data_IF_094258646780
#
_entry.id   IF_094258646780
#
_cell.length_a   1.000
_cell.length_b   1.000
_cell.length_c   1.000
_cell.angle_alpha   90.00
_cell.angle_beta   90.00
_cell.angle_gamma   90.00
#
_symmetry.space_group_name_H-M   'P 1'
#
loop_
_entity.id
_entity.type
_entity.pdbx_description
1 polymer ?
#
# COMPACT_ATOMS: atom_id res chain seq x y z
N UNK A 1 12.45 -32.62 -9.57
CA UNK A 1 11.36 -31.55 -9.08
C UNK A 1 10.71 -32.67 -7.28
N UNK A 2 10.95 -31.68 -6.27
CA UNK A 2 10.34 -32.11 -5.06
C UNK A 2 8.79 -32.43 -5.09
N UNK A 3 8.94 -33.05 -4.65
CA UNK A 3 7.18 -33.42 -4.79
C UNK A 3 6.25 -32.52 -3.49
N UNK A 4 5.06 -31.96 -4.02
CA UNK A 4 4.43 -31.28 -3.42
C UNK A 4 3.95 -31.35 -1.79
N UNK A 5 4.00 -30.69 -0.97
CA UNK A 5 4.44 -30.82 0.26
C UNK A 5 3.13 -31.26 1.08
N UNK A 6 2.81 -32.29 0.89
CA UNK A 6 0.99 -32.15 1.86
C UNK A 6 1.10 -32.40 2.99
N UNK A 7 1.11 -31.54 3.64
CA UNK A 7 1.06 -31.74 5.35
C UNK A 7 -0.60 -32.08 5.39
N UNK A 8 -0.75 -32.79 7.07
CA UNK A 8 -1.69 -33.34 7.33
C UNK A 8 -2.96 -32.09 7.82
N UNK A 9 -4.00 -32.10 7.72
CA UNK A 9 -4.70 -30.60 8.58
C UNK A 9 -4.55 -30.48 10.00
N UNK A 10 -3.91 -31.63 10.74
CA UNK A 10 -3.24 -30.99 11.87
C UNK A 10 -1.89 -30.71 12.36
N UNK A 11 -1.66 -30.72 10.85
CA UNK A 11 -0.16 -29.69 11.16
C UNK A 11 -0.41 -28.52 11.74
N UNK A 12 0.91 -28.33 12.79
CA UNK A 12 0.75 -27.03 13.68
C UNK A 12 2.19 -26.13 12.90
N UNK A 13 0.82 -24.53 11.83
CA UNK A 13 1.61 -24.19 11.43
C UNK A 13 1.76 -22.43 12.19
N UNK A 14 3.04 -22.48 12.12
CA UNK A 14 3.33 -20.97 13.10
C UNK A 14 3.52 -19.67 11.68
N UNK A 15 3.33 -19.05 11.74
CA UNK A 15 3.15 -17.65 11.03
C UNK A 15 3.86 -16.63 11.54
N UNK A 16 4.79 -16.16 11.02
CA UNK A 16 5.98 -14.67 11.72
C UNK A 16 5.38 -13.34 10.92
N UNK A 17 4.65 -12.41 11.26
CA UNK A 17 3.98 -11.20 11.02
C UNK A 17 2.43 -11.43 10.42
N UNK A 18 2.03 -10.13 11.42
CA UNK A 18 0.11 -10.33 10.99
C UNK A 18 0.19 -8.93 9.98
N UNK A 19 1.05 -8.72 8.75
CA UNK A 19 0.83 -8.20 7.24
C UNK A 19 0.38 -9.11 7.04
N UNK A 20 -0.02 -8.14 5.55
CA UNK A 20 -1.06 -8.48 4.44
C UNK A 20 -0.89 -10.04 3.74
N UNK A 21 0.83 -10.49 4.13
CA UNK A 21 0.61 -11.85 3.65
C UNK A 21 0.65 -12.96 4.69
N UNK A 22 0.70 -12.36 6.41
CA UNK A 22 0.70 -13.33 6.72
C UNK A 22 -1.07 -13.71 7.16
N UNK A 23 -1.69 -12.50 7.03
CA UNK A 23 -3.10 -12.47 7.32
C UNK A 23 -3.54 -13.49 6.04
N UNK A 24 -3.39 -13.49 4.89
CA UNK A 24 -4.05 -13.51 4.08
C UNK A 24 -3.76 -15.52 3.86
N UNK A 25 -2.42 -15.37 4.30
CA UNK A 25 -1.89 -17.04 4.13
C UNK A 25 -2.72 -17.55 5.69
N UNK A 26 -2.93 -16.93 6.58
CA UNK A 26 -3.56 -18.19 8.10
C UNK A 26 -4.95 -17.92 7.61
N UNK A 27 -6.00 -17.36 6.99
CA UNK A 27 -7.17 -17.13 6.50
C UNK A 27 -7.36 -18.44 5.47
N UNK A 28 -6.33 -18.15 4.27
CA UNK A 28 -6.81 -19.53 3.05
C UNK A 28 -6.46 -20.87 3.62
N UNK A 29 -5.53 -20.91 5.05
CA UNK A 29 -4.69 -22.28 5.61
C UNK A 29 -6.66 -22.84 6.33
N UNK A 30 -6.84 -21.96 7.43
CA UNK A 30 -7.95 -22.21 8.08
C UNK A 30 -9.26 -22.51 6.98
N UNK A 31 -9.33 -21.31 5.99
CA UNK A 31 -10.34 -22.06 4.75
C UNK A 31 -9.90 -23.52 4.19
N UNK A 32 -8.63 -23.94 3.89
CA UNK A 32 -8.52 -25.03 3.41
C UNK A 32 -8.53 -26.27 4.38
N UNK A 33 -8.87 -25.76 5.64
CA UNK A 33 -8.73 -27.25 6.70
C UNK A 33 -7.89 -27.17 7.73
N UNK A 34 -6.67 -26.69 7.80
CA UNK A 34 -5.87 -26.41 8.59
C UNK A 34 -6.19 -25.76 10.43
N UNK A 35 -6.36 -26.72 11.27
CA UNK A 35 -7.11 -26.11 12.41
C UNK A 35 -5.60 -25.42 13.53
N UNK A 36 -4.65 -25.86 13.27
CA UNK A 36 -3.50 -25.31 14.51
C UNK A 36 -2.74 -24.52 13.86
N UNK A 37 -3.04 -23.01 12.95
CA UNK A 37 -2.89 -22.12 12.49
C UNK A 37 -2.65 -20.93 13.88
N UNK A 38 -1.06 -20.56 14.37
CA UNK A 38 -0.58 -19.56 15.27
C UNK A 38 0.21 -18.42 14.18
N UNK A 39 -0.11 -17.01 14.59
CA UNK A 39 0.14 -16.04 13.91
C UNK A 39 1.04 -15.53 15.32
N UNK A 40 2.20 -15.03 14.68
CA UNK A 40 3.16 -14.28 15.96
C UNK A 40 3.40 -12.56 15.40
N UNK A 41 2.89 -11.47 15.97
CA UNK A 41 3.46 -10.61 15.41
C UNK A 41 3.57 -9.46 16.63
N UNK A 42 4.90 -8.60 16.61
CA UNK A 42 5.40 -7.87 18.10
C UNK A 42 4.83 -6.41 17.75
N UNK A 43 3.67 -6.86 16.76
CA UNK A 43 2.45 -5.36 16.98
C UNK A 43 1.40 -5.85 17.69
N UNK A 44 0.51 -4.80 18.35
CA UNK A 44 -0.71 -5.36 18.78
C UNK A 44 -1.86 -4.99 17.94
N UNK A 45 -1.47 -5.31 16.66
CA UNK A 45 -2.62 -4.83 15.39
C UNK A 45 -3.61 -5.03 15.50
N UNK A 46 -4.40 -5.14 16.48
CA UNK A 46 -5.43 -5.77 16.89
C UNK A 46 -6.25 -4.34 17.85
N UNK A 47 -5.44 -3.66 18.82
CA UNK A 47 -5.83 -2.91 19.52
C UNK A 47 -5.55 -1.65 18.42
N UNK A 48 -4.19 -1.62 17.73
CA UNK A 48 -3.59 -0.49 17.13
C UNK A 48 -4.32 -0.42 15.91
N UNK A 49 -5.24 -1.49 15.63
CA UNK A 49 -5.84 -1.27 14.08
C UNK A 49 -5.39 -1.15 12.99
N UNK A 50 -4.03 -1.73 12.81
CA UNK A 50 -3.08 -1.05 12.14
C UNK A 50 -2.85 0.17 11.47
N UNK A 51 -3.46 0.98 12.35
CA UNK A 51 -2.84 2.60 12.25
C UNK A 51 -1.52 3.07 11.94
N UNK A 52 -1.76 3.36 10.78
CA UNK A 52 -0.18 3.88 10.51
C UNK A 52 0.42 5.15 11.43
N UNK A 53 -0.09 6.14 12.08
CA UNK A 53 -0.03 6.88 12.80
C UNK A 53 0.26 6.69 14.61
N UNK A 54 -0.16 5.35 14.97
CA UNK A 54 0.43 4.42 15.61
C UNK A 54 1.78 4.20 15.91
N UNK A 55 2.76 4.23 14.58
CA UNK A 55 4.07 3.60 14.78
C UNK A 55 4.09 2.35 14.18
N UNK A 56 2.75 1.70 13.36
CA UNK A 56 2.80 0.27 12.66
C UNK A 56 4.49 0.50 11.88
N UNK A 57 5.26 -0.45 11.96
CA UNK A 57 6.35 -0.70 10.81
C UNK A 57 5.76 -1.69 10.07
N UNK A 58 4.92 -1.52 9.23
CA UNK A 58 4.70 -2.88 8.38
C UNK A 58 3.79 -1.80 7.45
N UNK A 59 4.11 -2.09 5.81
CA UNK A 59 3.78 -1.44 4.71
C UNK A 59 2.11 -1.95 4.78
N UNK A 60 1.34 -2.75 4.73
CA UNK A 60 0.13 -2.94 5.74
C UNK A 60 -0.63 -2.07 6.11
N UNK A 61 0.23 -1.07 7.14
CA UNK A 61 -0.30 -0.02 7.98
C UNK A 61 -0.22 1.20 6.90
N UNK A 62 -1.14 1.46 6.23
CA UNK A 62 -1.14 2.46 5.15
C UNK A 62 -2.76 2.89 5.03
N UNK A 63 -2.64 4.02 4.72
CA UNK A 63 -4.04 4.86 5.00
C UNK A 63 -5.25 3.91 3.21
N UNK A 64 -4.40 4.12 2.09
CA UNK A 64 -5.21 3.34 1.23
C UNK A 64 -3.96 2.98 0.25
N UNK A 65 -4.06 1.74 -0.87
CA UNK A 65 -2.98 1.09 -1.79
C UNK A 65 -4.26 1.52 -3.14
N UNK A 66 -3.49 1.20 -4.14
CA UNK A 66 -3.93 1.49 -5.84
C UNK A 66 -4.31 -0.05 -5.87
N UNK A 67 -5.86 -0.34 -6.17
CA UNK A 67 -6.11 -1.42 -6.94
C UNK A 67 -6.01 -1.50 -8.35
N UNK A 68 -5.69 -1.66 -9.34
CA UNK A 68 -5.06 -1.85 -11.04
C UNK A 68 -5.05 -2.91 -11.40
N UNK A 69 -5.12 -2.57 -12.84
CA UNK A 69 -5.35 -3.91 -13.43
C UNK A 69 -4.28 -3.93 -14.62
N UNK A 70 -3.75 -2.63 -15.39
CA UNK A 70 -2.97 -2.27 -15.73
C UNK A 70 -1.71 -2.47 -15.38
N UNK A 71 -1.18 -3.77 -16.12
CA UNK A 71 0.44 -4.01 -15.88
C UNK A 71 1.52 -3.95 -16.58
N UNK A 72 1.53 -3.60 -17.87
CA UNK A 72 2.14 -3.61 -19.12
C UNK A 72 1.85 -5.07 -19.84
N UNK A 73 2.86 -5.65 -20.11
CA UNK A 73 3.13 -6.88 -20.31
C UNK A 73 2.72 -7.95 -19.18
N UNK A 74 2.63 -7.94 -18.14
CA UNK A 74 2.49 -9.01 -16.74
C UNK A 74 1.26 -9.06 -17.09
N UNK A 75 0.85 -10.26 -17.85
CA UNK A 75 -0.46 -10.28 -17.82
C UNK A 75 -1.24 -11.51 -16.33
N UNK A 76 0.12 -12.16 -16.00
CA UNK A 76 -0.47 -12.92 -14.64
C UNK A 76 -0.66 -11.79 -13.62
N UNK A 77 0.08 -10.65 -13.32
CA UNK A 77 -0.59 -9.53 -12.20
C UNK A 77 -1.80 -8.90 -12.62
N UNK A 78 -2.38 -9.06 -13.81
CA UNK A 78 -3.54 -8.83 -14.12
C UNK A 78 -4.67 -9.62 -13.66
N UNK A 79 -4.65 -10.56 -14.42
CA UNK A 79 -5.43 -12.00 -13.64
C UNK A 79 -5.49 -12.27 -12.20
N UNK A 80 -4.16 -11.86 -11.30
CA UNK A 80 -4.24 -11.93 -10.25
C UNK A 80 -4.90 -10.67 -9.51
N UNK A 81 -5.32 -9.02 -9.95
CA UNK A 81 -5.96 -8.54 -9.88
C UNK A 81 -7.03 -8.51 -9.78
N UNK A 82 -7.82 -8.91 -10.95
CA UNK A 82 -8.98 -9.28 -11.59
C UNK A 82 -9.56 -10.23 -10.16
N UNK A 83 -8.83 -11.67 -9.90
CA UNK A 83 -9.48 -12.21 -8.97
C UNK A 83 -9.68 -11.40 -7.47
N UNK A 84 -8.83 -10.82 -7.58
CA UNK A 84 -8.43 -10.09 -5.75
C UNK A 84 -10.16 -8.99 -5.65
N UNK A 85 -10.07 -8.46 -6.77
CA UNK A 85 -11.44 -7.64 -6.96
C UNK A 85 -12.92 -8.07 -6.60
N UNK A 86 -12.90 -9.20 -7.24
CA UNK A 86 -14.11 -9.89 -6.47
C UNK A 86 -14.20 -10.26 -5.61
N UNK A 87 -12.86 -10.54 -4.76
CA UNK A 87 -13.14 -11.03 -2.90
C UNK A 87 -13.45 -9.46 -2.74
N UNK A 88 -12.79 -8.32 -3.16
CA UNK A 88 -13.12 -6.94 -2.11
C UNK A 88 -14.18 -6.63 -2.41
N UNK A 89 -15.08 -7.08 -3.31
CA UNK A 89 -16.47 -7.00 -3.60
C UNK A 89 -17.37 -7.63 -2.47
N UNK A 90 -17.03 -9.22 -2.73
CA UNK A 90 -17.72 -9.48 -1.35
C UNK A 90 -17.38 -9.28 -0.12
N UNK A 91 -16.23 -8.80 0.21
CA UNK A 91 -16.18 -8.34 1.60
C UNK A 91 -16.72 -6.96 1.89
N UNK A 92 -16.61 -6.17 0.95
CA UNK A 92 -17.93 -5.06 1.18
C UNK A 92 -19.08 -5.21 1.32
N UNK A 93 -19.61 -6.27 0.64
CA UNK A 93 -21.23 -6.89 0.75
C UNK A 93 -21.13 -7.42 2.22
N UNK A 94 -20.13 -8.26 2.66
CA UNK A 94 -20.20 -8.71 3.96
C UNK A 94 -20.06 -7.87 5.15
N UNK A 95 -19.46 -6.41 4.94
CA UNK A 95 -19.13 -5.44 6.28
C UNK A 95 -20.32 -4.95 6.21
N UNK A 96 -21.24 -4.32 5.07
CA UNK A 96 -22.28 -3.35 4.87
C UNK A 96 -23.27 -4.29 5.61
N UNK A 97 -23.40 -5.88 5.39
CA UNK A 97 -24.50 -6.38 6.33
C UNK A 97 -24.65 -6.40 7.17
N UNK A 98 -23.28 -6.88 7.91
CA UNK A 98 -22.65 -6.89 9.15
C UNK A 98 -23.17 -5.65 9.83
N UNK A 99 -22.65 -4.06 9.16
CA UNK A 99 -22.64 -3.10 9.86
C UNK A 99 -24.22 -2.63 10.31
N UNK A 100 -25.42 -3.39 9.20
CA UNK A 100 -26.40 -3.25 9.29
C UNK A 100 -27.57 -4.04 10.45
N UNK A 101 -26.58 -5.14 10.63
CA UNK A 101 -27.36 -6.05 11.66
C UNK A 101 -26.79 -6.30 12.41
N UNK A 102 -25.04 -6.41 12.86
CA UNK A 102 -24.45 -6.33 13.96
C UNK A 102 -23.41 -5.62 13.76
N UNK A 103 -23.35 -4.20 14.45
CA UNK A 103 -22.33 -3.26 13.83
C UNK A 103 -21.38 -3.69 15.01
N UNK A 104 -21.78 -3.91 16.34
CA UNK A 104 -20.63 -4.67 17.23
C UNK A 104 -19.90 -5.22 17.05
N UNK A 105 -19.74 -6.45 16.68
CA UNK A 105 -19.18 -7.42 15.79
C UNK A 105 -17.98 -6.83 14.95
N UNK A 106 -18.21 -5.61 14.29
CA UNK A 106 -16.64 -5.23 13.36
C UNK A 106 -15.59 -4.80 14.34
N UNK A 107 -14.52 -4.80 13.88
CA UNK A 107 -13.21 -4.49 13.86
C UNK A 107 -13.73 -2.85 14.02
N UNK A 108 -12.96 -2.17 15.60
CA UNK A 108 -12.72 -1.20 15.87
C UNK A 108 -13.17 -0.02 15.00
N UNK A 109 -11.96 -0.04 13.72
CA UNK A 109 -11.97 0.68 12.31
C UNK A 109 -12.71 0.62 11.62
N UNK A 110 -14.00 -0.31 11.22
CA UNK A 110 -14.84 -0.07 10.15
C UNK A 110 -16.11 0.11 11.25
N UNK A 111 -15.84 -0.26 12.58
CA UNK A 111 -17.55 0.23 13.43
C UNK A 111 -17.33 1.70 13.59
N UNK A 112 -16.32 2.42 13.46
CA UNK A 112 -15.99 3.96 14.14
C UNK A 112 -15.91 4.67 12.90
N UNK A 113 -15.58 4.55 11.42
CA UNK A 113 -16.02 5.18 10.32
C UNK A 113 -16.43 4.52 9.47
N UNK A 114 -16.17 5.04 8.20
CA UNK A 114 -17.13 4.07 7.02
C UNK A 114 -17.06 2.46 6.93
N UNK A 115 -17.94 1.56 7.14
CA UNK A 115 -17.77 0.31 6.91
C UNK A 115 -17.39 -0.40 5.44
N UNK A 116 -15.95 0.26 4.53
CA UNK A 116 -16.06 -0.14 3.63
C UNK A 116 -14.98 -0.28 3.44
N UNK A 117 -14.04 -0.92 2.17
CA UNK A 117 -12.40 -1.16 2.14
C UNK A 117 -12.29 -0.56 1.03
N UNK A 118 -13.28 -1.19 -0.28
CA UNK A 118 -12.87 -0.93 -1.57
C UNK A 118 -13.75 0.02 -2.06
N UNK A 119 -13.18 1.04 -3.31
CA UNK A 119 -13.81 1.95 -3.42
C UNK A 119 -12.86 1.96 -5.14
N UNK A 120 -14.25 1.52 -5.83
CA UNK A 120 -14.17 1.51 -7.41
C UNK A 120 -14.35 2.66 -8.15
N UNK A 121 -13.37 3.91 -7.93
CA UNK A 121 -13.55 4.97 -8.27
C UNK A 121 -13.43 5.54 -9.38
N UNK A 122 -12.21 4.74 -10.08
CA UNK A 122 -11.39 4.79 -10.88
C UNK A 122 -9.81 4.81 -10.96
N UNK A 123 -9.47 4.59 -12.30
CA UNK A 123 -7.43 4.65 -11.67
C UNK A 123 -7.16 5.53 -13.23
N UNK A 124 -6.81 7.08 -12.83
CA UNK A 124 -6.79 8.01 -14.39
C UNK A 124 -5.38 8.21 -14.23
N UNK A 125 -4.65 7.37 -15.59
CA UNK A 125 -2.91 7.47 -15.88
C UNK A 125 -2.87 8.10 -16.81
N UNK A 126 -2.04 9.48 -16.42
CA UNK A 126 -1.79 10.59 -17.26
C UNK A 126 -0.53 10.11 -17.77
N UNK A 127 -0.30 10.61 -19.15
CA UNK A 127 1.13 10.61 -19.40
C UNK A 127 1.99 11.88 -19.08
N UNK A 128 3.15 12.16 -19.44
CA UNK A 128 3.79 13.33 -19.34
C UNK A 128 3.92 14.04 -20.33
N UNK A 129 4.08 13.32 -21.52
CA UNK A 129 4.02 13.88 -22.82
C UNK A 129 2.99 14.14 -23.62
N UNK A 130 3.28 14.50 -25.11
CA UNK A 130 1.96 14.04 -26.35
C UNK A 130 1.79 12.88 -26.66
N UNK A 131 2.62 11.59 -25.97
CA UNK A 131 2.23 10.46 -26.69
C UNK A 131 1.67 9.63 -25.69
N UNK A 132 1.10 8.30 -25.70
CA UNK A 132 1.32 7.45 -24.60
C UNK A 132 2.91 6.42 -25.20
N UNK A 133 3.11 6.25 -23.94
CA UNK A 133 4.80 5.42 -23.40
C UNK A 133 4.14 3.75 -24.03
N UNK A 134 5.06 3.37 -24.44
CA UNK A 134 4.66 1.89 -25.01
C UNK A 134 4.56 0.69 -23.90
N UNK A 135 4.66 1.16 -22.41
CA UNK A 135 4.18 0.46 -21.35
C UNK A 135 2.68 0.99 -21.60
N UNK A 136 1.96 1.90 -21.46
CA UNK A 136 0.28 2.53 -21.84
C UNK A 136 -0.40 1.51 -22.88
N UNK A 137 0.41 1.79 -24.34
CA UNK A 137 0.09 1.18 -25.35
C UNK A 137 0.03 -0.46 -25.21
N UNK A 138 1.18 -1.33 -24.41
CA UNK A 138 1.07 -2.52 -24.21
C UNK A 138 -0.28 -2.74 -23.27
N UNK A 139 -0.96 -2.13 -22.11
CA UNK A 139 -1.45 -2.48 -21.55
C UNK A 139 -2.72 -2.00 -22.14
N UNK A 140 -3.15 -1.51 -22.76
CA UNK A 140 -4.16 -1.26 -23.48
C UNK A 140 -4.56 -2.79 -24.19
N UNK A 141 -3.01 -3.10 -25.11
CA UNK A 141 -3.69 -3.96 -25.94
C UNK A 141 -3.93 -5.19 -25.01
N UNK A 142 -3.20 -5.56 -23.81
CA UNK A 142 -3.48 -6.41 -23.19
C UNK A 142 -4.64 -6.82 -22.40
N UNK A 143 -5.54 -5.52 -22.14
CA UNK A 143 -6.41 -5.12 -21.30
C UNK A 143 -7.75 -5.65 -22.40
N UNK A 144 -7.46 -5.36 -23.99
CA UNK A 144 -8.38 -5.58 -24.60
C UNK A 144 -8.10 -7.53 -25.11
N UNK A 145 -7.12 -7.85 -25.19
CA UNK A 145 -6.87 -9.55 -25.44
C UNK A 145 -7.48 -10.33 -24.30
N UNK A 146 -7.98 -9.40 -22.81
CA UNK A 146 -8.56 -10.39 -21.84
C UNK A 146 -9.61 -9.67 -21.48
N UNK A 147 -10.50 -9.07 -22.54
CA UNK A 147 -11.94 -9.16 -22.88
C UNK A 147 -12.09 -7.42 -22.05
N UNK A 148 -11.08 -6.76 -21.48
CA UNK A 148 -11.27 -5.64 -20.50
C UNK A 148 -11.53 -4.29 -21.42
N UNK A 149 -11.25 -4.54 -22.76
CA UNK A 149 -11.01 -3.20 -23.27
C UNK A 149 -12.29 -1.82 -22.87
N UNK A 150 -13.76 -2.47 -22.84
CA UNK A 150 -14.73 -1.27 -22.11
C UNK A 150 -14.25 -0.44 -21.04
N UNK A 151 -13.52 -1.53 -19.81
CA UNK A 151 -13.41 -0.53 -19.01
C UNK A 151 -11.98 0.55 -18.86
N UNK A 152 -11.62 0.67 -19.98
CA UNK A 152 -10.53 1.75 -20.64
C UNK A 152 -10.92 2.87 -21.25
N UNK A 153 -10.88 3.95 -20.94
CA UNK A 153 -11.03 5.44 -21.95
C UNK A 153 -10.25 6.31 -21.72
N UNK A 154 -9.80 6.29 -23.02
CA UNK A 154 -8.90 7.10 -23.76
C UNK A 154 -9.26 8.64 -23.49
N UNK A 155 -8.62 9.66 -23.54
CA UNK A 155 -8.44 10.72 -23.74
C UNK A 155 -8.77 10.91 -25.08
N UNK A 156 -8.03 11.17 -26.24
CA UNK A 156 -7.83 11.33 -27.26
C UNK A 156 -8.42 10.48 -28.58
N UNK A 157 -9.36 9.72 -27.68
CA UNK A 157 -10.32 8.72 -28.59
C UNK A 157 -11.98 9.31 -28.62
N UNK A 158 -12.64 10.08 -29.33
CA UNK A 158 -13.76 10.65 -29.27
C UNK A 158 -15.24 9.55 -28.64
N UNK A 159 -14.65 8.17 -29.35
CA UNK A 159 -15.97 6.83 -29.15
C UNK A 159 -15.34 6.75 -27.90
N UNK A 160 -14.07 6.84 -27.26
CA UNK A 160 -14.52 6.08 -25.61
C UNK A 160 -14.84 7.40 -24.95
N UNK A 161 -14.56 8.82 -25.12
CA UNK A 161 -15.29 10.14 -24.66
C UNK A 161 -16.70 9.78 -24.87
N UNK A 162 -17.30 9.24 -25.86
CA UNK A 162 -18.64 9.02 -25.89
C UNK A 162 -18.76 8.02 -25.10
N UNK A 163 -18.38 6.94 -25.16
CA UNK A 163 -18.65 5.54 -23.80
C UNK A 163 -18.53 6.00 -22.45
N UNK A 164 -17.37 6.76 -22.11
CA UNK A 164 -17.71 7.19 -20.48
C UNK A 164 -18.52 8.09 -20.12
N UNK A 165 -18.96 9.12 -21.13
CA UNK A 165 -20.18 10.27 -20.94
C UNK A 165 -21.76 9.08 -20.91
N UNK A 166 -21.79 7.85 -21.84
CA UNK A 166 -22.51 7.29 -21.16
C UNK A 166 -22.92 6.28 -20.12
N UNK A 167 -21.72 5.63 -19.83
CA UNK A 167 -21.13 5.19 -18.70
C UNK A 167 -20.74 5.54 -17.11
N UNK A 168 -21.12 7.38 -17.71
CA UNK A 168 -20.91 8.07 -16.30
C UNK A 168 -19.55 8.61 -15.93
N UNK A 169 -18.91 7.99 -16.29
CA UNK A 169 -16.95 8.34 -16.35
C UNK A 169 -16.50 9.63 -16.64
N UNK A 170 -17.30 10.65 -17.38
CA UNK A 170 -16.70 11.60 -18.28
C UNK A 170 -16.26 13.09 -17.41
N UNK A 171 -16.43 12.62 -16.12
CA UNK A 171 -16.30 13.51 -15.12
C UNK A 171 -14.91 13.19 -14.66
N UNK A 172 -14.26 11.87 -14.57
CA UNK A 172 -13.00 12.09 -14.40
C UNK A 172 -12.10 11.80 -15.46
N UNK A 173 -12.29 12.02 -16.84
CA UNK A 173 -10.77 12.00 -17.59
C UNK A 173 -10.09 13.26 -17.35
N UNK A 174 -10.83 14.30 -17.19
CA UNK A 174 -9.30 15.54 -16.39
C UNK A 174 -10.29 16.29 -15.46
N UNK A 175 -9.79 15.33 -14.32
CA UNK A 175 -10.02 15.83 -13.01
C UNK A 175 -8.69 16.87 -12.32
N UNK A 176 -7.50 17.54 -13.41
CA UNK A 176 -6.49 18.11 -13.11
C UNK A 176 -6.86 19.42 -13.94
N UNK A 177 -7.70 19.26 -15.08
CA UNK A 177 -7.95 20.32 -16.18
C UNK A 177 -7.00 20.49 -17.27
N UNK A 178 -6.15 19.40 -17.04
CA UNK A 178 -5.06 19.70 -18.22
C UNK A 178 -5.02 19.79 -19.56
N UNK A 179 -6.32 20.07 -20.01
CA UNK A 179 -6.52 19.74 -21.44
C UNK A 179 -6.44 21.49 -21.29
N UNK A 180 -6.77 22.09 -20.34
CA UNK A 180 -7.51 23.86 -20.47
C UNK A 180 -6.01 24.26 -20.01
N UNK A 181 -5.25 23.85 -19.14
CA UNK A 181 -4.22 23.95 -18.46
C UNK A 181 -2.98 24.09 -19.53
N UNK A 182 -2.55 23.10 -20.37
CA UNK A 182 -1.23 22.89 -21.05
C UNK A 182 -1.65 22.68 -22.49
N UNK A 183 -2.52 22.44 -22.73
CA UNK A 183 -3.40 22.33 -24.11
C UNK A 183 -2.82 20.90 -24.80
N UNK A 184 -2.95 19.97 -23.85
CA UNK A 184 -2.36 18.53 -23.83
C UNK A 184 -2.88 17.66 -23.02
N UNK A 185 -3.58 16.77 -23.36
CA UNK A 185 -4.09 15.66 -21.95
C UNK A 185 -3.99 14.02 -22.76
N UNK A 186 -2.72 13.06 -22.49
CA UNK A 186 -2.70 12.03 -22.88
C UNK A 186 -2.79 11.49 -21.78
N UNK A 187 -4.56 10.61 -21.55
CA UNK A 187 -4.46 9.79 -20.34
C UNK A 187 -5.54 8.48 -20.47
N UNK A 188 -5.62 7.77 -19.54
CA UNK A 188 -6.34 6.58 -19.71
C UNK A 188 -6.82 6.58 -18.68
N UNK A 189 -8.51 6.45 -18.54
CA UNK A 189 -8.93 6.03 -17.42
C UNK A 189 -9.48 4.37 -17.62
N UNK A 190 -8.71 3.48 -16.33
CA UNK A 190 -9.78 2.80 -16.05
C UNK A 190 -10.77 2.81 -15.10
N UNK A 191 -11.72 2.65 -15.55
CA UNK A 191 -13.38 2.69 -14.46
C UNK A 191 -13.19 1.15 -13.54
N UNK A 192 -12.69 -0.15 -14.04
CA UNK A 192 -12.69 -1.23 -13.20
C UNK A 192 -11.59 -1.09 -11.80
N UNK A 193 -10.76 -0.05 -12.35
CA UNK A 193 -9.72 0.43 -10.73
C UNK A 193 -10.34 1.30 -9.92
N UNK A 194 -9.10 1.33 -8.79
CA UNK A 194 -9.51 2.33 -7.67
C UNK A 194 -8.69 2.17 -6.60
N UNK A 195 -8.76 1.86 -5.32
CA UNK A 195 -8.58 1.93 -4.09
C UNK A 195 -8.66 1.15 -2.70
N UNK A 196 -7.56 0.52 -1.89
CA UNK A 196 -8.31 -0.29 -0.67
C UNK A 196 -7.67 0.49 0.18
N UNK A 197 -8.81 0.70 1.27
CA UNK A 197 -7.73 1.21 2.44
C UNK A 197 -7.47 0.05 3.93
N UNK A 198 -6.08 0.11 3.18
CA UNK A 198 -5.34 -1.24 3.48
C UNK A 198 -5.25 -1.51 5.19
N UNK A 199 -5.17 -0.63 6.04
CA UNK A 199 -5.80 -0.77 7.62
C UNK A 199 -6.96 -1.34 7.68
N UNK A 200 -7.98 -0.70 7.20
CA UNK A 200 -9.11 -1.67 7.09
C UNK A 200 -9.54 -3.12 6.65
N UNK A 201 -8.51 -3.10 5.82
CA UNK A 201 -8.15 -4.57 4.95
C UNK A 201 -7.54 -5.39 5.69
N UNK A 202 -6.66 -4.93 6.47
CA UNK A 202 -6.00 -6.04 7.08
C UNK A 202 -6.80 -6.14 8.75
N UNK A 203 -7.41 -5.16 8.97
CA UNK A 203 -8.21 -5.52 10.14
C UNK A 203 -9.25 -6.55 9.90
N UNK A 204 -9.91 -6.36 8.84
CA UNK A 204 -10.87 -7.41 8.68
C UNK A 204 -10.75 -8.70 8.15
N UNK A 205 -9.23 -8.78 7.07
CA UNK A 205 -8.80 -10.22 7.45
C UNK A 205 -8.03 -10.63 8.65
N UNK A 206 -8.10 -10.15 9.38
CA UNK A 206 -7.56 -10.21 10.59
C UNK A 206 -8.83 -10.81 11.47
N UNK A 207 -10.05 -10.42 11.53
CA UNK A 207 -11.36 -11.08 12.03
C UNK A 207 -11.75 -11.83 11.52
N UNK A 208 -11.68 -12.44 10.43
CA UNK A 208 -12.01 -13.44 9.04
C UNK A 208 -11.45 -14.38 9.70
N UNK A 209 -9.71 -14.22 9.73
CA UNK A 209 -9.27 -15.38 10.51
C UNK A 209 -9.11 -15.86 11.55
N UNK A 210 -9.48 -15.07 12.61
CA UNK A 210 -9.91 -15.06 13.67
C UNK A 210 -11.06 -15.88 14.04
N UNK A 211 -12.01 -15.62 13.17
CA UNK A 211 -13.60 -16.17 13.58
C UNK A 211 -13.39 -17.75 12.62
N UNK A 212 -11.98 -18.19 11.83
CA UNK A 212 -11.80 -19.20 11.08
C UNK A 212 -10.76 -20.21 12.02
N UNK A 213 -10.90 -19.41 13.26
CA UNK A 213 -10.19 -20.46 14.55
C UNK A 213 -8.55 -20.07 14.34
N UNK A 214 -8.33 -18.94 13.46
CA UNK A 214 -6.40 -18.96 13.77
C UNK A 214 -5.82 -18.45 15.29
N UNK A 215 -4.83 -19.03 15.84
CA UNK A 215 -4.68 -17.94 16.74
C UNK A 215 -4.01 -16.95 16.84
N UNK A 216 -3.59 -16.01 17.51
CA UNK A 216 -2.86 -14.97 17.26
C UNK A 216 -2.31 -14.55 18.69
N UNK A 217 -0.82 -14.35 18.41
CA UNK A 217 -0.17 -13.83 19.95
C UNK A 217 0.73 -12.05 18.89
N UNK A 218 -0.06 -11.48 19.52
CA UNK A 218 0.28 -10.21 18.84
C UNK A 218 0.66 -9.16 20.40
N UNK A 219 2.18 -8.97 20.80
CA UNK A 219 2.82 -8.32 21.65
C UNK A 219 4.03 -7.95 21.69
N UNK A 220 4.75 -7.04 22.11
CA UNK A 220 6.03 -6.84 22.05
C UNK A 220 7.02 -7.86 22.30
N UNK A 221 7.23 -8.47 23.57
CA UNK A 221 7.73 -9.62 23.94
C UNK A 221 7.37 -11.13 23.18
N UNK A 222 6.04 -11.39 23.33
CA UNK A 222 5.63 -13.07 23.46
C UNK A 222 5.44 -12.83 21.90
N UNK A 223 4.97 -11.75 20.95
CA UNK A 223 4.87 -12.37 19.26
C UNK A 223 5.96 -11.48 18.66
N UNK A 224 6.94 -11.13 19.52
CA UNK A 224 8.48 -10.57 18.31
C UNK A 224 9.13 -11.88 18.28
N UNK A 225 9.25 -12.65 17.23
CA UNK A 225 10.31 -13.83 16.66
C UNK A 225 11.49 -12.85 16.59
N UNK A 226 12.16 -13.40 17.25
CA UNK A 226 14.00 -13.15 17.24
C UNK A 226 14.58 -14.32 16.83
N UNK A 227 14.60 -15.70 16.32
CA UNK A 227 14.71 -16.83 16.10
C UNK A 227 14.25 -18.06 15.02
N UNK A 228 14.62 -18.73 14.60
CA UNK A 228 13.86 -19.10 13.82
C UNK A 228 15.16 -20.67 13.30
N UNK A 229 14.76 -21.54 14.12
CA UNK A 229 15.27 -23.16 14.24
C UNK A 229 15.40 -24.33 13.21
N UNK A 230 16.07 -24.43 12.09
CA UNK A 230 15.55 -25.70 11.76
C UNK A 230 16.59 -26.88 11.63
N UNK A 231 17.28 -26.95 12.62
CA UNK A 231 18.10 -28.10 12.37
C UNK A 231 17.78 -29.50 12.96
N UNK A 232 16.25 -29.52 13.36
CA UNK A 232 15.80 -30.90 13.31
C UNK A 232 15.29 -30.79 11.83
N UNK A 233 15.22 -31.71 11.31
CA UNK A 233 14.89 -32.04 9.68
C UNK A 233 12.92 -32.03 9.73
N UNK A 234 12.76 -32.26 11.05
CA UNK A 234 11.04 -32.68 10.97
C UNK A 234 9.78 -31.69 11.70
N UNK A 235 11.25 -30.45 12.26
CA UNK A 235 10.57 -29.64 13.41
C UNK A 235 11.18 -28.69 12.96
N UNK A 236 10.15 -27.34 12.83
CA UNK A 236 11.01 -25.90 13.17
C UNK A 236 10.49 -25.45 14.60
N UNK A 237 11.73 -24.49 15.04
CA UNK A 237 11.01 -23.80 16.00
C UNK A 237 11.15 -22.56 16.10
N UNK A 238 10.15 -22.23 16.80
CA UNK A 238 9.96 -20.44 16.36
C UNK A 238 10.56 -19.90 18.14
N UNK A 239 11.60 -18.80 17.97
CA UNK A 239 12.07 -18.30 19.57
C UNK A 239 11.47 -16.46 19.36
N UNK A 240 10.47 -16.28 20.47
CA UNK A 240 10.04 -15.05 21.04
C UNK A 240 11.23 -14.49 21.66
N UNK A 241 10.86 -13.37 22.12
CA UNK A 241 11.53 -12.48 22.96
C UNK A 241 11.78 -12.38 24.29
N UNK A 242 10.38 -13.16 24.72
CA UNK A 242 10.36 -13.46 26.13
C UNK A 242 11.24 -14.31 26.55
N UNK A 243 11.63 -15.09 25.58
CA UNK A 243 12.87 -16.75 25.94
C UNK A 243 11.66 -17.76 25.12
N UNK A 244 10.29 -17.74 25.33
CA UNK A 244 9.37 -19.05 24.63
C UNK A 244 9.90 -19.44 23.41
N UNK A 245 9.49 -20.65 23.63
CA UNK A 245 9.74 -21.28 22.61
C UNK A 245 8.43 -22.17 21.95
N UNK A 246 8.38 -22.15 20.19
CA UNK A 246 7.32 -22.51 19.71
C UNK A 246 7.54 -23.45 18.34
N UNK A 247 7.14 -24.91 18.33
CA UNK A 247 7.71 -25.87 18.27
C UNK A 247 6.64 -25.93 16.79
N UNK A 248 6.85 -26.16 15.63
CA UNK A 248 5.60 -26.32 14.31
C UNK A 248 6.54 -27.03 13.33
N UNK A 249 5.25 -28.11 12.68
CA UNK A 249 5.56 -28.83 11.36
C UNK A 249 6.03 -27.85 10.41
N UNK A 250 5.78 -26.55 10.25
CA UNK A 250 5.60 -25.53 8.93
C UNK A 250 5.96 -24.07 9.92
N UNK A 251 6.82 -23.20 9.53
CA UNK A 251 6.81 -21.88 9.72
C UNK A 251 6.77 -21.56 8.51
N UNK A 252 5.78 -19.98 7.98
CA UNK A 252 6.01 -19.24 7.35
C UNK A 252 6.38 -18.14 7.27
N UNK A 253 7.57 -17.75 7.03
CA UNK A 253 7.87 -16.41 7.31
C UNK A 253 7.21 -15.07 6.59
N UNK A 254 6.51 -14.36 6.96
CA UNK A 254 5.74 -13.09 6.29
C UNK A 254 6.05 -11.78 7.15
N UNK A 255 7.51 -11.58 7.67
CA UNK A 255 7.84 -10.68 8.34
C UNK A 255 7.96 -9.11 8.00
N UNK A 256 7.61 -9.20 6.20
CA UNK A 256 7.81 -8.10 5.29
C UNK A 256 9.43 -7.66 5.68
N UNK A 257 9.45 -6.44 6.19
CA UNK A 257 11.00 -5.45 5.55
C UNK A 257 11.63 -6.31 7.10
N UNK A 258 11.15 -6.85 7.98
CA UNK A 258 11.60 -7.35 9.23
C UNK A 258 12.25 -8.86 8.81
N UNK A 259 11.77 -9.47 7.29
CA UNK A 259 12.12 -10.94 7.33
C UNK A 259 13.85 -11.11 6.92
N UNK A 260 14.76 -10.62 6.54
CA UNK A 260 16.25 -10.43 6.54
C UNK A 260 16.83 -10.66 7.71
N UNK A 261 16.26 -10.19 8.64
CA UNK A 261 16.86 -9.94 10.01
C UNK A 261 16.23 -11.51 10.32
N UNK A 262 15.43 -12.18 10.18
CA UNK A 262 14.91 -13.63 10.89
C UNK A 262 15.45 -14.68 10.10
N UNK A 263 15.86 -13.90 8.50
CA UNK A 263 16.39 -15.31 7.39
C UNK A 263 17.78 -14.75 6.87
N UNK A 264 18.64 -14.92 7.86
CA UNK A 264 19.59 -13.73 7.05
C UNK A 264 20.61 -14.52 5.44
N UNK A 265 20.10 -15.79 5.22
CA UNK A 265 20.53 -16.35 3.53
C UNK A 265 19.75 -15.31 2.65
N UNK A 266 18.00 -14.55 3.34
CA UNK A 266 17.68 -13.98 2.48
C UNK A 266 17.94 -12.37 2.19
N UNK A 267 18.49 -12.14 2.93
CA UNK A 267 19.49 -10.38 2.79
C UNK A 267 19.69 -10.08 1.66
N UNK A 268 20.60 -11.00 0.87
CA UNK A 268 21.03 -10.72 -0.78
C UNK A 268 19.70 -10.58 -1.63
N UNK A 269 18.45 -11.25 -1.14
CA UNK A 269 17.13 -10.72 -1.81
C UNK A 269 16.50 -10.03 -1.31
N UNK A 270 15.96 -9.67 -0.21
CA UNK A 270 14.84 -8.69 0.11
C UNK A 270 16.32 -7.43 0.68
N UNK A 271 15.71 -6.16 0.04
CA UNK A 271 16.03 -4.55 0.64
C UNK A 271 14.85 -3.93 1.48
N UNK A 272 14.78 -3.34 2.38
CA UNK A 272 13.86 -2.87 3.15
C UNK A 272 14.13 -1.20 2.48
N UNK A 273 13.29 -0.88 1.70
CA UNK A 273 13.31 0.88 1.65
C UNK A 273 12.00 1.58 2.19
N UNK A 274 12.82 2.52 2.74
CA UNK A 274 11.64 3.62 3.00
C UNK A 274 11.09 4.66 1.56
N UNK A 275 10.23 5.18 0.87
CA UNK A 275 9.42 6.18 0.32
C UNK A 275 8.89 7.30 1.19
N UNK A 276 8.00 8.49 0.60
CA UNK A 276 8.00 9.45 1.04
C UNK A 276 6.53 9.57 0.60
N UNK A 277 5.68 9.98 1.08
CA UNK A 277 4.39 10.23 0.96
C UNK A 277 4.23 12.04 1.65
N UNK A 278 3.21 12.77 0.97
CA UNK A 278 3.15 13.87 1.75
C UNK A 278 0.89 13.69 2.07
N UNK A 279 0.49 14.04 3.19
CA UNK A 279 -0.96 14.33 3.17
C UNK A 279 -1.19 15.46 3.40
N UNK A 280 -2.73 15.29 3.32
CA UNK A 280 -3.29 17.24 2.95
C UNK A 280 -4.41 16.87 3.56
N UNK A 281 -4.67 17.51 4.34
CA UNK A 281 -5.75 17.35 5.92
C UNK A 281 -6.85 18.43 4.62
N UNK A 282 -7.76 18.33 4.06
CA UNK A 282 -8.72 19.60 3.94
C UNK A 282 -9.66 19.93 5.05
N UNK A 283 -9.85 21.19 4.87
CA UNK A 283 -10.30 22.03 5.84
C UNK A 283 -12.08 21.66 5.76
N UNK A 284 -12.40 21.29 7.53
CA UNK A 284 -13.74 20.82 7.04
C UNK A 284 -14.82 22.23 7.22
N UNK A 285 -14.30 23.33 6.95
CA UNK A 285 -15.41 24.72 6.25
C UNK A 285 -15.21 24.81 4.63
N UNK A 286 -14.87 23.25 3.77
CA UNK A 286 -14.66 24.05 2.48
C UNK A 286 -15.07 22.44 1.72
N UNK A 287 -16.71 22.55 1.93
CA UNK A 287 -17.55 21.27 1.65
C UNK A 287 -17.16 21.07 0.00
N UNK A 288 -16.98 22.30 -1.01
CA UNK A 288 -16.66 22.01 -2.27
C UNK A 288 -15.33 21.24 -2.15
N UNK A 289 -14.28 21.26 -1.27
CA UNK A 289 -12.84 20.63 -1.59
C UNK A 289 -13.34 19.37 -1.52
N UNK A 290 -14.02 19.04 -0.22
CA UNK A 290 -14.83 18.13 -0.04
C UNK A 290 -15.15 17.04 -1.20
N UNK A 291 -16.36 17.65 -1.52
CA UNK A 291 -16.94 16.66 -2.48
C UNK A 291 -16.21 16.53 -3.95
N UNK A 292 -15.21 17.75 -4.34
CA UNK A 292 -14.24 17.67 -5.56
C UNK A 292 -13.28 16.47 -4.90
N UNK A 293 -12.88 16.04 -4.35
CA UNK A 293 -11.80 15.16 -3.65
C UNK A 293 -12.64 13.83 -3.25
N UNK A 294 -13.66 13.74 -3.15
CA UNK A 294 -14.62 12.33 -2.66
C UNK A 294 -14.06 11.33 -4.21
N UNK A 295 -14.27 10.12 -3.53
CA UNK A 295 -13.94 8.91 -4.18
C UNK A 295 -15.52 8.51 -5.27
N UNK A 296 -16.15 9.66 -5.56
CA UNK A 296 -17.42 10.09 -6.43
C UNK A 296 -16.83 10.58 -7.16
N UNK A 297 -16.05 12.02 -6.92
CA UNK A 297 -15.79 13.07 -8.00
C UNK A 297 -14.12 12.70 -8.44
N UNK A 298 -13.22 12.13 -7.94
CA UNK A 298 -12.02 11.79 -8.07
C UNK A 298 -11.53 10.43 -8.21
N UNK A 299 -10.95 10.36 -9.24
CA UNK A 299 -10.23 8.57 -9.26
C UNK A 299 -8.74 8.54 -8.04
N UNK A 300 -8.55 7.65 -8.55
CA UNK A 300 -6.94 7.42 -8.08
C UNK A 300 -6.63 8.26 -9.46
N UNK A 301 -5.02 9.15 -9.49
CA UNK A 301 -4.46 9.25 -10.48
C UNK A 301 -3.09 8.96 -10.48
N UNK A 302 -2.26 9.36 -11.86
CA UNK A 302 -0.85 8.94 -11.50
C UNK A 302 -0.46 9.73 -13.05
N UNK A 303 0.56 10.50 -12.49
CA UNK A 303 1.35 11.34 -13.84
C UNK A 303 2.42 10.58 -14.39
N UNK A 304 2.78 10.47 -15.34
CA UNK A 304 4.34 10.64 -15.56
C UNK A 304 5.17 9.44 -15.22
N UNK A 305 4.13 8.71 -14.81
CA UNK A 305 4.94 7.43 -14.24
C UNK A 305 5.92 6.19 -15.51
N UNK A 306 7.03 6.15 -14.91
CA UNK A 306 8.21 5.92 -15.63
C UNK A 306 8.91 6.50 -16.79
N UNK A 307 8.13 8.45 -16.80
CA UNK A 307 8.50 9.14 -17.56
C UNK A 307 9.33 10.00 -16.61
N UNK A 308 9.69 10.33 -15.73
CA UNK A 308 10.24 11.11 -15.01
C UNK A 308 9.58 12.21 -13.72
N UNK A 309 8.31 12.28 -14.10
CA UNK A 309 7.03 12.42 -12.86
C UNK A 309 7.11 12.01 -11.81
N UNK A 310 6.56 10.19 -12.22
CA UNK A 310 6.43 9.35 -11.05
C UNK A 310 5.17 9.85 -9.42
N UNK A 311 4.48 10.85 -10.17
CA UNK A 311 3.67 11.12 -8.78
C UNK A 311 2.35 10.31 -9.09
N UNK A 312 1.70 10.19 -7.63
CA UNK A 312 0.53 9.24 -7.57
C UNK A 312 -0.38 10.13 -6.48
N UNK A 313 -1.64 10.13 -6.64
CA UNK A 313 -2.17 10.57 -5.09
C UNK A 313 -3.54 9.42 -5.52
N UNK A 314 -4.54 10.11 -4.52
CA UNK A 314 -5.68 9.49 -4.39
C UNK A 314 -7.20 10.43 -4.33
N UNK A 315 -8.27 9.96 -4.08
CA UNK A 315 -8.83 10.63 -3.57
C UNK A 315 -8.92 10.62 -2.52
N UNK A 316 -9.68 11.79 -1.51
CA UNK A 316 -10.04 11.58 -0.01
C UNK A 316 -10.07 10.87 0.68
N UNK A 317 -9.69 10.68 2.15
CA UNK A 317 -10.01 9.38 2.72
C UNK A 317 -11.74 9.92 3.83
N UNK A 318 -11.99 9.25 4.69
CA UNK A 318 -13.23 9.23 5.17
C UNK A 318 -13.17 11.21 6.06
N UNK A 319 -12.19 10.77 6.61
CA UNK A 319 -11.51 11.96 7.18
C UNK A 319 -11.24 13.28 6.69
N UNK A 320 -11.08 13.42 5.43
CA UNK A 320 -10.50 14.64 4.56
C UNK A 320 -9.06 14.80 4.23
N UNK A 321 -8.70 13.13 4.32
CA UNK A 321 -7.18 13.24 4.32
C UNK A 321 -6.85 12.76 2.70
N UNK A 322 -6.18 13.64 2.02
CA UNK A 322 -5.51 13.41 0.55
C UNK A 322 -4.11 12.92 0.76
N UNK A 323 -3.65 11.56 -0.12
CA UNK A 323 -2.11 11.58 0.43
C UNK A 323 -1.92 11.41 -1.23
N UNK A 324 -0.43 12.00 -1.34
CA UNK A 324 0.38 12.01 -2.79
C UNK A 324 1.82 11.00 -2.14
N UNK A 325 1.96 10.61 -3.31
CA UNK A 325 3.09 9.68 -3.33
C UNK A 325 4.45 10.21 -4.78
N UNK A 326 5.67 9.81 -4.43
CA UNK A 326 6.28 10.13 -5.14
C UNK A 326 7.26 8.59 -5.61
N UNK A 327 7.37 8.46 -6.69
CA UNK A 327 7.87 6.95 -7.08
C UNK A 327 9.48 7.21 -7.52
N UNK A 328 10.20 8.24 -6.61
CA UNK A 328 11.97 8.49 -7.11
C UNK A 328 12.50 7.74 -6.30
N UNK A 329 13.47 8.36 -6.04
CA UNK A 329 14.80 7.54 -4.93
C UNK A 329 13.81 6.82 -3.19
N UNK A 330 14.31 5.66 -3.01
CA UNK A 330 13.84 5.41 -1.81
C UNK A 330 15.37 5.49 -1.31
N UNK A 331 15.08 5.58 0.27
CA UNK A 331 16.23 5.31 1.14
C UNK A 331 16.17 3.92 1.79
N UNK A 332 17.31 3.20 2.45
CA UNK A 332 17.48 2.26 3.13
C UNK A 332 18.29 2.27 4.50
N UNK A 333 17.39 1.93 5.15
CA UNK A 333 17.69 1.49 7.02
C UNK A 333 18.75 0.69 6.91
N UNK A 334 19.91 0.71 7.38
CA UNK A 334 20.06 -0.65 7.67
C UNK A 334 20.96 -0.46 9.61
N UNK A 335 20.69 -1.64 9.80
CA UNK A 335 21.26 -2.08 11.36
C UNK A 335 21.96 -3.49 10.85
N UNK A 336 23.20 -3.28 12.35
CA UNK A 336 23.11 -4.31 12.95
C UNK A 336 22.88 -5.36 13.44
N UNK A 337 22.57 -6.81 12.68
CA UNK A 337 21.66 -7.67 13.51
C UNK A 337 22.92 -9.39 13.50
N UNK A 338 23.45 -9.51 14.26
CA UNK A 338 24.78 -10.68 14.52
C UNK A 338 25.19 -10.72 13.71
N UNK A 339 25.91 -9.45 13.59
CA UNK A 339 27.54 -9.33 12.51
C UNK A 339 27.16 -9.25 11.24
N UNK A 340 25.95 -9.34 10.66
CA UNK A 340 25.51 -8.57 9.60
C UNK A 340 24.96 -7.43 9.04
N UNK A 341 25.11 -6.80 8.49
CA UNK A 341 24.56 -5.19 8.65
C UNK A 341 23.01 -5.48 7.51
N UNK A 342 22.08 -5.07 7.48
CA UNK A 342 20.97 -5.35 7.19
C UNK A 342 19.57 -4.87 7.35
N UNK A 343 19.08 -4.67 6.13
CA UNK A 343 18.09 -3.35 5.55
C UNK A 343 16.76 -3.79 6.74
N UNK A 344 16.43 -2.90 7.22
CA UNK A 344 15.46 -2.97 8.10
C UNK A 344 14.35 -1.93 8.05
N UNK A 345 12.99 -1.69 8.36
CA UNK A 345 11.88 -0.70 8.25
C UNK A 345 12.80 0.50 9.53
N UNK A 346 12.29 1.19 9.14
CA UNK A 346 12.40 2.71 9.95
C UNK A 346 10.85 3.30 10.64
N UNK A 347 11.05 3.12 11.58
CA UNK A 347 9.64 3.48 12.24
C UNK A 347 9.52 5.10 12.53
N UNK A 348 8.26 5.30 11.67
CA UNK A 348 8.06 6.98 12.14
C UNK A 348 6.81 7.18 13.33
N UNK A 349 7.99 7.81 13.77
CA UNK A 349 6.83 8.90 14.75
C UNK A 349 6.51 10.22 14.29
N UNK A 350 5.33 10.12 14.51
CA UNK A 350 4.09 10.82 14.15
C UNK A 350 5.14 12.77 15.00
N UNK A 351 5.77 12.68 15.67
CA UNK A 351 6.04 14.67 15.89
C UNK A 351 7.46 14.51 15.14
N UNK A 352 8.02 13.98 14.95
CA UNK A 352 9.30 13.82 13.84
C UNK A 352 9.37 13.59 12.85
N UNK A 353 9.59 14.88 11.65
CA UNK A 353 10.02 15.08 10.26
C UNK A 353 11.30 13.75 10.14
N UNK A 354 10.54 12.39 9.81
CA UNK A 354 11.72 11.41 9.66
C UNK A 354 12.09 11.66 8.03
N UNK A 355 12.49 12.78 7.49
CA UNK A 355 12.45 12.53 5.99
C UNK A 355 14.23 13.50 5.37
N UNK A 356 14.51 12.71 4.72
CA UNK A 356 15.71 13.10 3.91
C UNK A 356 15.50 13.94 3.18
N UNK A 357 16.90 14.58 3.92
CA UNK A 357 16.70 16.68 2.66
C UNK A 357 16.58 16.34 1.50
N UNK A 358 16.90 15.40 0.29
CA UNK A 358 16.94 15.46 -0.77
C UNK A 358 15.47 15.07 -0.95
N UNK A 359 14.75 14.09 -0.03
CA UNK A 359 13.13 14.01 -0.18
C UNK A 359 12.53 15.03 -0.37
N UNK A 360 12.52 16.13 0.99
CA UNK A 360 12.11 17.26 1.34
C UNK A 360 12.24 18.00 -0.50
N UNK A 361 14.07 18.36 -0.52
CA UNK A 361 13.94 19.25 -1.90
C UNK A 361 13.51 18.35 -3.37
N UNK A 362 12.82 17.53 -3.46
CA UNK A 362 12.19 16.84 -4.59
C UNK A 362 10.93 17.39 -4.45
N UNK A 363 10.28 16.74 -2.57
CA UNK A 363 8.99 17.13 -2.88
C UNK A 363 8.83 18.66 -2.97
N UNK A 364 9.51 19.76 -2.68
CA UNK A 364 9.72 21.15 -2.56
C UNK A 364 9.18 21.54 -4.19
N UNK A 365 10.51 20.93 -4.74
CA UNK A 365 10.44 20.79 -6.41
C UNK A 365 9.17 20.80 -7.20
N UNK A 366 8.80 19.27 -6.73
CA UNK A 366 7.69 19.26 -7.52
C UNK A 366 5.80 19.61 -6.76
N UNK A 367 6.52 20.06 -5.48
CA UNK A 367 5.11 20.95 -5.11
C UNK A 367 4.31 22.01 -5.83
N UNK A 368 4.82 22.79 -6.50
CA UNK A 368 4.00 23.46 -7.71
C UNK A 368 3.69 23.06 -8.57
N UNK A 369 3.99 21.88 -9.10
CA UNK A 369 3.18 21.19 -9.94
C UNK A 369 2.06 20.19 -9.85
N UNK A 370 2.45 19.62 -8.28
CA UNK A 370 1.43 18.56 -7.57
C UNK A 370 0.00 19.88 -7.03
N UNK A 371 0.39 21.21 -6.49
CA UNK A 371 -0.36 21.86 -6.19
C UNK A 371 -1.46 22.05 -7.17
N UNK A 372 -0.52 23.03 -8.66
CA UNK A 372 -1.12 23.14 -9.78
C UNK A 372 -2.31 21.85 -10.56
N UNK A 373 -1.70 20.59 -10.07
CA UNK A 373 -2.54 19.59 -10.65
C UNK A 373 -3.92 19.21 -9.57
N UNK A 374 -3.57 19.99 -7.97
CA UNK A 374 -5.03 20.05 -7.81
C UNK A 374 -5.82 21.09 -7.58
N UNK A 375 -5.20 22.12 -7.76
CA UNK A 375 -5.74 23.48 -7.73
C UNK A 375 -6.28 24.13 -8.69
N UNK A 376 -5.66 23.72 -10.23
CA UNK A 376 -5.87 24.92 -11.08
C UNK A 376 -5.58 26.01 -10.77
N UNK A 377 -5.10 26.76 -9.90
CA UNK A 377 -4.69 28.08 -9.69
C UNK A 377 -3.68 27.95 -8.83
N UNK A 378 -2.34 28.31 -8.95
CA UNK A 378 -1.21 28.23 -7.95
C UNK A 378 -1.06 29.27 -6.80
N UNK A 379 -2.31 29.31 -5.98
CA UNK A 379 -2.47 30.08 -4.96
C UNK A 379 -1.08 29.26 -3.42
N UNK A 380 -0.14 29.85 -3.74
CA UNK A 380 0.96 29.06 -2.76
C UNK A 380 0.44 29.08 -0.88
N UNK A 381 -0.55 30.34 -0.71
CA UNK A 381 -0.83 30.55 0.83
C UNK A 381 -1.38 29.46 1.46
N UNK A 382 -2.33 28.79 0.81
CA UNK A 382 -3.26 28.40 1.93
C UNK A 382 -2.69 26.35 1.86
N UNK A 383 -1.92 25.90 1.01
CA UNK A 383 -1.29 25.07 1.37
C UNK A 383 -0.90 24.05 1.79
N UNK A 384 0.61 25.22 1.72
CA UNK A 384 2.11 25.42 2.66
C UNK A 384 2.08 25.05 4.16
N UNK A 385 0.84 25.19 4.45
CA UNK A 385 0.24 25.69 6.09
C UNK A 385 -0.29 24.00 6.58
N UNK A 386 -0.75 22.82 5.65
CA UNK A 386 -1.52 22.39 5.57
C UNK A 386 -0.79 20.50 5.58
N UNK A 387 0.06 20.51 5.01
CA UNK A 387 1.21 19.56 4.83
C UNK A 387 1.60 18.26 6.20
N UNK A 388 0.90 17.70 6.38
CA UNK A 388 1.63 16.50 6.98
C UNK A 388 2.66 15.29 6.24
N UNK A 389 3.77 15.08 6.84
CA UNK A 389 4.69 14.18 5.90
C UNK A 389 4.81 13.40 6.42
N UNK A 390 5.13 12.13 5.56
CA UNK A 390 5.23 10.52 6.44
C UNK A 390 6.10 10.13 5.30
N UNK A 391 7.03 9.29 6.00
CA UNK A 391 7.65 8.36 5.32
C UNK A 391 6.86 6.76 5.08
N UNK A 392 7.01 5.94 3.88
CA UNK A 392 6.43 5.49 3.96
C UNK A 392 7.46 3.78 3.36
N UNK A 393 7.27 2.68 4.13
CA UNK A 393 8.17 1.66 4.01
C UNK A 393 7.66 0.93 2.38
N UNK A 394 7.23 1.61 1.20
CA UNK A 394 5.97 1.35 0.08
C UNK A 394 6.73 0.88 -0.63
N UNK A 395 8.03 0.56 -1.46
CA UNK A 395 8.37 0.00 -2.31
C UNK A 395 9.79 -0.41 -2.46
N UNK A 396 9.28 -1.45 -3.13
CA UNK A 396 11.18 -2.15 -3.18
C UNK A 396 11.57 -1.67 -4.36
N UNK A 397 12.92 -0.99 -4.17
CA UNK A 397 14.32 -0.92 -5.06
C UNK A 397 15.15 -1.51 -4.84
N UNK A 398 15.66 -2.32 -5.70
CA UNK A 398 17.19 -2.60 -5.15
C UNK A 398 18.16 -1.59 -5.32
N UNK A 399 18.71 -1.09 -4.03
CA UNK A 399 19.42 -0.64 -3.08
C UNK A 399 20.92 -1.04 -3.07
N UNK A 400 20.97 -2.32 -3.40
CA UNK A 400 22.10 -3.10 -2.96
C UNK A 400 22.92 -3.22 -4.60
N UNK A 401 22.60 -2.47 -5.70
CA UNK A 401 23.54 -2.29 -6.68
C UNK A 401 24.63 -0.88 -6.20
N UNK A 402 24.30 0.22 -5.27
CA UNK A 402 25.36 0.99 -4.92
C UNK A 402 25.71 0.73 -3.65
N UNK A 403 25.78 -0.74 -3.27
CA UNK A 403 26.45 -0.68 -2.28
C UNK A 403 26.00 -0.48 -0.62
N UNK A 404 26.49 -0.91 0.30
CA UNK A 404 26.14 -0.13 1.54
C UNK A 404 26.50 1.47 2.14
N UNK A 405 27.28 1.83 1.08
CA UNK A 405 28.09 2.82 1.33
C UNK A 405 27.40 4.08 0.07
N UNK A 406 26.35 3.31 -0.32
CA UNK A 406 26.06 4.48 -1.33
C UNK A 406 24.88 5.61 -0.58
N UNK A 407 24.46 6.23 -1.68
CA UNK A 407 24.04 7.77 -1.34
C UNK A 407 22.69 7.25 -0.97
N UNK A 408 21.96 6.34 -1.43
CA UNK A 408 20.49 6.34 -0.88
C UNK A 408 20.64 5.65 0.50
N UNK A 409 22.17 5.06 1.33
CA UNK A 409 21.46 4.63 2.68
C UNK A 409 21.23 5.83 3.59
N UNK A 410 20.13 5.62 4.19
CA UNK A 410 19.36 6.54 5.06
C UNK A 410 20.39 7.12 6.28
N UNK A 411 20.72 6.00 6.73
CA UNK A 411 21.76 6.72 8.01
C UNK A 411 22.90 7.57 7.60
N UNK A 412 23.30 7.93 6.42
CA UNK A 412 23.66 9.16 6.00
C UNK A 412 23.24 10.10 5.35
N UNK A 413 22.39 9.99 5.89
CA UNK A 413 21.15 11.69 4.81
C UNK A 413 21.08 12.24 5.85
N UNK A 414 21.32 13.53 5.52
CA UNK A 414 20.76 14.64 6.67
C UNK A 414 19.08 14.86 6.61
N UNK A 415 18.73 14.13 7.84
CA UNK A 415 17.14 14.13 8.08
C UNK A 415 16.59 16.03 8.20
N UNK A 416 15.62 16.18 7.76
CA UNK A 416 14.97 17.40 7.98
C UNK A 416 14.64 18.24 9.07
N UNK A 417 14.76 19.24 9.63
CA UNK A 417 14.45 19.88 11.07
C UNK A 417 13.31 20.63 10.43
N UNK A 418 12.25 20.96 11.47
CA UNK A 418 10.86 21.68 11.28
C UNK A 418 11.12 23.38 10.81
N UNK A 419 12.99 23.88 10.91
CA UNK A 419 13.51 24.76 10.27
C UNK A 419 13.19 24.37 8.23
N UNK A 420 13.64 23.49 8.23
CA UNK A 420 13.91 23.06 6.98
C UNK A 420 12.28 22.88 5.72
N UNK A 421 11.23 22.99 6.77
CA UNK A 421 9.60 23.26 6.39
C UNK A 421 9.35 24.58 6.05
N UNK A 422 9.91 25.56 6.47
CA UNK A 422 9.47 27.36 5.90
C UNK A 422 9.87 27.61 4.22
N UNK A 423 8.62 27.87 3.91
CA UNK A 423 8.18 28.11 2.25
C UNK A 423 8.71 29.00 1.83
#
# INVERSE_FOLDING_TARGET
MQQPLHLHPDAKILIVGSGVFGLSTALWLARAGYHRVTVFDMQDTETAGYNPEAGTESASADINKIIRFSYGGEIEYQRLASQAADIWNEWNREIASMASTKPGDLPPVLRNGEPKLWYNCGFLRMGAGSEFSDFELQTLQNMEKEGARESQFRTDDDTDIKRASCSGWAHKLDVCRRQERFGVHKAVLDSSAGFVVAYKACAWAQYLARKAGVEFILHPTKGRVVGIDTADSHKTIVQTADGATHEGDLVVVAGGGWSAGLLPEANALIETTAGSVATIQLPKDRPDLWERFSPETFPVVTWGMHEGKDIYSFPRDENGVIKIGFRRTKWTNYCDIAGKRISVPKAVHVKETNIPIPALESIKGDRREVVKILEGKGDETVYGKMWKWRTSNAEKRNGLEEGEEGPRVLGKQRMASLEDWVF
#
